data_IF_325412530398
#
_entry.id   IF_325412530398
#
_cell.length_a   1.000
_cell.length_b   1.000
_cell.length_c   1.000
_cell.angle_alpha   90.00
_cell.angle_beta   90.00
_cell.angle_gamma   90.00
#
_symmetry.space_group_name_H-M   'P 1'
#
loop_
_entity.id
_entity.type
_entity.pdbx_description
1 polymer ?
#
# COMPACT_ATOMS: atom_id res chain seq x y z
N UNK A 1 -15.94 -10.17 0.84
CA UNK A 1 -14.97 -8.99 0.26
C UNK A 1 -15.55 -9.26 -1.29
N UNK A 2 -15.62 -9.91 -1.84
CA UNK A 2 -16.03 -9.51 -3.61
C UNK A 2 -17.61 -9.41 -3.77
N UNK A 3 -18.36 -9.92 -3.04
CA UNK A 3 -19.54 -9.76 -3.49
C UNK A 3 -19.90 -8.52 -3.12
N UNK A 4 -19.42 -7.72 -2.24
CA UNK A 4 -19.84 -6.30 -1.63
C UNK A 4 -19.02 -5.35 -2.58
N UNK A 5 -17.96 -6.28 -3.33
CA UNK A 5 -17.56 -5.03 -3.93
C UNK A 5 -18.20 -5.05 -5.28
N UNK A 6 -18.56 -5.85 -5.83
CA UNK A 6 -19.43 -5.52 -7.15
C UNK A 6 -20.56 -4.51 -6.57
N UNK A 7 -21.65 -4.85 -5.87
CA UNK A 7 -22.74 -4.36 -4.85
C UNK A 7 -22.32 -2.70 -4.96
N UNK A 8 -21.15 -2.22 -4.52
CA UNK A 8 -20.25 -0.76 -3.82
C UNK A 8 -20.13 -0.61 -5.40
N UNK A 9 -19.59 -1.29 -6.28
CA UNK A 9 -19.86 -0.72 -7.77
C UNK A 9 -21.09 -0.99 -8.30
N UNK A 10 -22.05 -1.59 -8.67
CA UNK A 10 -23.48 -1.27 -9.27
C UNK A 10 -23.85 -0.09 -8.57
N UNK A 11 -23.97 0.51 -7.06
CA UNK A 11 -24.52 1.37 -6.43
C UNK A 11 -23.52 2.60 -6.93
N UNK A 12 -22.46 2.42 -7.24
CA UNK A 12 -21.31 3.74 -7.80
C UNK A 12 -21.94 3.56 -8.98
N UNK A 13 -22.24 3.13 -10.52
CA UNK A 13 -22.70 2.87 -11.27
C UNK A 13 -24.07 3.63 -11.44
N UNK A 14 -24.81 3.17 -10.55
CA UNK A 14 -26.30 3.91 -10.35
C UNK A 14 -26.26 4.97 -9.69
N UNK A 15 -25.23 5.88 -9.05
CA UNK A 15 -25.51 7.50 -8.74
C UNK A 15 -24.16 8.16 -9.93
N UNK A 16 -24.09 7.43 -10.96
CA UNK A 16 -23.99 8.26 -11.71
C UNK A 16 -22.00 8.42 -11.59
N UNK A 17 -21.52 7.58 -10.64
CA UNK A 17 -19.94 7.34 -10.59
C UNK A 17 -19.41 7.28 -11.13
N UNK A 18 -17.99 7.71 -12.06
CA UNK A 18 -17.17 6.43 -12.27
C UNK A 18 -16.30 5.33 -11.40
N UNK A 19 -16.30 4.16 -11.92
CA UNK A 19 -15.65 3.19 -11.64
C UNK A 19 -14.30 2.97 -12.50
N UNK A 20 -13.78 2.65 -11.60
CA UNK A 20 -11.95 2.28 -12.38
C UNK A 20 -11.98 0.47 -12.87
N UNK A 21 -11.63 0.23 -13.65
CA UNK A 21 -11.17 -1.31 -13.92
C UNK A 21 -9.78 -1.67 -13.00
N UNK A 22 -9.07 -0.91 -13.17
CA UNK A 22 -8.17 -1.02 -11.79
C UNK A 22 -8.60 -1.28 -10.22
N UNK A 23 -9.98 -0.47 -9.92
CA UNK A 23 -10.22 -0.79 -8.69
C UNK A 23 -11.02 -2.29 -8.75
N UNK A 24 -11.96 -2.64 -10.13
CA UNK A 24 -12.42 -3.97 -10.02
C UNK A 24 -11.13 -5.14 -10.26
N UNK A 25 -10.23 -5.01 -10.62
CA UNK A 25 -9.62 -5.92 -10.63
C UNK A 25 -9.04 -5.77 -9.47
N UNK A 26 -8.37 -4.99 -8.79
CA UNK A 26 -8.24 -4.96 -7.24
C UNK A 26 -8.99 -5.92 -6.14
N UNK A 27 -10.48 -5.74 -6.34
CA UNK A 27 -11.27 -6.67 -5.49
C UNK A 27 -11.05 -7.77 -6.23
N UNK A 28 -11.19 -8.45 -7.23
CA UNK A 28 -11.59 -9.74 -8.11
C UNK A 28 -10.34 -10.24 -7.67
N UNK A 29 -9.17 -10.10 -7.76
CA UNK A 29 -7.56 -10.77 -6.90
C UNK A 29 -6.85 -10.30 -6.34
N UNK A 30 -8.10 -9.70 -5.16
CA UNK A 30 -7.30 -9.98 -3.51
C UNK A 30 -7.32 -10.66 -2.92
N UNK A 31 -7.98 -11.95 -3.08
CA UNK A 31 -8.44 -13.27 -2.46
C UNK A 31 -7.44 -13.71 -2.90
N UNK A 32 -6.83 -14.05 -3.87
CA UNK A 32 -5.55 -14.77 -4.87
C UNK A 32 -4.81 -14.46 -4.56
N UNK A 33 -4.00 -13.13 -4.39
CA UNK A 33 -3.02 -12.24 -3.33
C UNK A 33 -2.96 -12.82 -2.26
N UNK A 34 -3.41 -12.60 -1.49
CA UNK A 34 -3.68 -13.15 -0.23
C UNK A 34 -3.52 -14.33 0.10
N UNK A 35 -4.22 -15.70 -0.61
CA UNK A 35 -3.98 -16.92 -0.56
C UNK A 35 -2.45 -17.36 -1.34
N UNK A 36 -1.73 -16.50 -1.88
CA UNK A 36 -0.37 -17.16 -2.32
C UNK A 36 0.78 -16.24 -1.56
N UNK A 37 0.30 -14.80 -0.83
CA UNK A 37 0.82 -14.76 0.07
C UNK A 37 1.07 -15.01 1.56
N UNK A 38 0.04 -15.79 1.96
CA UNK A 38 0.05 -16.79 3.12
C UNK A 38 1.04 -17.96 3.05
N UNK A 39 0.98 -18.68 1.32
CA UNK A 39 1.25 -20.10 0.77
C UNK A 39 3.01 -19.36 1.14
N UNK A 40 3.92 -18.44 1.09
CA UNK A 40 5.15 -17.59 0.94
C UNK A 40 4.95 -17.69 2.46
N UNK A 41 4.66 -16.96 3.05
CA UNK A 41 5.11 -15.94 4.68
C UNK A 41 5.08 -17.06 5.47
N UNK A 42 6.17 -16.98 5.84
CA UNK A 42 6.58 -17.85 7.30
C UNK A 42 6.79 -16.88 8.71
N UNK A 43 6.27 -15.32 8.92
CA UNK A 43 5.87 -15.21 10.07
C UNK A 43 4.75 -14.21 9.60
N UNK A 44 4.78 -13.62 11.20
CA UNK A 44 3.27 -12.82 11.18
C UNK A 44 3.36 -11.69 10.57
N UNK A 45 4.75 -10.48 9.76
CA UNK A 45 4.42 -9.28 9.52
C UNK A 45 4.32 -9.62 8.30
N UNK A 46 3.78 -9.20 7.49
CA UNK A 46 3.39 -8.33 6.02
C UNK A 46 5.03 -8.02 5.69
N UNK A 47 5.53 -8.74 4.83
CA UNK A 47 6.24 -8.23 3.77
C UNK A 47 5.84 -7.97 2.69
N UNK A 48 6.56 -6.77 2.42
CA UNK A 48 6.43 -6.30 1.37
C UNK A 48 6.69 -6.72 -0.47
N UNK A 49 7.70 -7.15 0.25
CA UNK A 49 8.59 -8.06 -0.90
C UNK A 49 8.19 -9.51 -1.35
N UNK A 50 7.40 -10.04 -0.47
CA UNK A 50 6.46 -11.38 -0.64
C UNK A 50 4.32 -10.78 -1.03
N UNK A 51 4.52 -9.62 -0.68
CA UNK A 51 3.30 -8.90 -1.17
C UNK A 51 3.02 -8.73 -3.05
N UNK A 52 4.51 -8.49 -2.84
CA UNK A 52 4.78 -8.06 -4.18
C UNK A 52 4.88 -9.09 -5.38
N UNK A 53 5.79 -10.15 -4.78
CA UNK A 53 5.48 -11.37 -5.57
C UNK A 53 4.32 -12.05 -6.00
N UNK A 54 3.79 -12.34 -4.56
CA UNK A 54 2.19 -12.79 -4.68
C UNK A 54 1.06 -12.08 -5.85
N UNK A 55 1.97 -10.65 -6.01
CA UNK A 55 0.80 -10.20 -6.82
C UNK A 55 1.29 -10.20 -8.30
N UNK A 56 2.22 -10.30 -8.54
CA UNK A 56 3.24 -10.70 -9.77
C UNK A 56 2.66 -11.93 -10.24
N UNK A 57 2.96 -13.14 -9.35
CA UNK A 57 2.42 -14.58 -9.61
C UNK A 57 1.16 -14.55 -10.12
N UNK A 58 -0.03 -13.95 -9.37
CA UNK A 58 -1.42 -13.78 -9.93
C UNK A 58 -2.11 -13.37 -10.85
N UNK A 59 -1.27 -12.05 -11.15
CA UNK A 59 -1.17 -11.58 -12.78
C UNK A 59 -0.89 -12.07 -13.70
N UNK A 60 0.50 -12.99 -13.47
CA UNK A 60 0.85 -14.14 -14.73
C UNK A 60 0.10 -15.07 -15.06
N UNK A 61 -0.42 -15.86 -13.61
CA UNK A 61 -1.41 -16.98 -13.65
C UNK A 61 -2.93 -16.03 -14.45
N UNK A 62 -3.42 -15.13 -14.32
CA UNK A 62 -4.52 -14.21 -15.00
C UNK A 62 -4.45 -14.13 -16.39
N UNK A 63 -3.01 -13.94 -16.83
CA UNK A 63 -2.76 -13.55 -18.30
C UNK A 63 -3.36 -14.77 -19.00
N UNK A 64 -3.13 -16.09 -18.72
CA UNK A 64 -3.49 -16.82 -19.74
C UNK A 64 -5.06 -17.07 -19.63
N UNK A 65 -5.91 -16.53 -18.66
CA UNK A 65 -7.72 -16.45 -19.20
C UNK A 65 -7.82 -14.82 -19.27
N UNK A 66 -7.28 -14.49 -18.69
CA UNK A 66 -8.25 -12.77 -19.01
C UNK A 66 -6.95 -11.84 -19.11
N UNK A 67 -7.03 -11.06 -20.60
CA UNK A 67 -6.09 -10.22 -20.72
C UNK A 67 -5.85 -9.01 -19.66
N UNK A 68 -5.21 -8.24 -18.98
CA UNK A 68 -5.17 -7.37 -17.93
C UNK A 68 -4.29 -6.53 -18.67
N UNK A 69 -4.57 -5.00 -18.95
CA UNK A 69 -3.93 -4.12 -20.24
C UNK A 69 -2.82 -4.00 -18.96
N UNK A 70 -1.84 -3.71 -18.76
CA UNK A 70 -0.64 -2.94 -18.00
C UNK A 70 -1.07 -1.26 -18.00
N UNK A 71 -1.98 -0.61 -18.55
CA UNK A 71 -2.59 0.11 -18.01
C UNK A 71 -3.74 0.36 -16.63
N UNK A 72 -4.14 -0.96 -16.09
CA UNK A 72 -4.59 -1.28 -15.40
C UNK A 72 -4.20 -2.09 -14.23
N UNK A 73 -3.54 -3.11 -14.45
CA UNK A 73 -2.21 -3.93 -13.78
C UNK A 73 -1.08 -3.20 -13.32
N UNK A 74 -0.82 -2.44 -13.43
CA UNK A 74 0.30 -1.23 -12.70
C UNK A 74 -0.38 -0.30 -11.45
N UNK A 75 -1.32 0.30 -11.69
CA UNK A 75 -2.22 1.01 -10.77
C UNK A 75 -2.81 -0.08 -9.49
N UNK A 76 -3.14 -0.83 -10.28
CA UNK A 76 -3.83 -2.02 -9.04
C UNK A 76 -2.62 -2.53 -8.26
N UNK A 77 -1.87 -2.87 -8.64
CA UNK A 77 -0.89 -3.37 -8.18
C UNK A 77 -0.18 -2.47 -7.04
N UNK A 78 0.11 -1.02 -7.47
CA UNK A 78 0.39 0.12 -6.47
C UNK A 78 -0.94 0.25 -5.60
N UNK A 79 -1.93 0.26 -5.67
CA UNK A 79 -3.52 0.40 -4.57
C UNK A 79 -3.08 -1.10 -3.83
N UNK A 80 -2.67 -2.11 -3.87
CA UNK A 80 -2.31 -3.62 -3.08
C UNK A 80 -1.54 -3.31 -2.24
N UNK A 81 -0.18 -2.92 -2.86
CA UNK A 81 0.78 -2.99 -2.17
C UNK A 81 1.00 -1.30 -1.36
N UNK A 82 0.10 -0.29 -1.09
CA UNK A 82 -0.34 0.48 -0.02
C UNK A 82 -0.88 -0.34 0.67
N UNK A 83 -1.31 -1.12 0.59
CA UNK A 83 -2.18 -2.06 1.86
C UNK A 83 -1.73 -1.79 3.26
N UNK A 84 -0.76 -2.61 3.40
CA UNK A 84 0.24 -2.81 4.29
C UNK A 84 0.67 -1.19 4.99
N UNK A 85 0.51 -0.59 4.04
CA UNK A 85 1.30 1.00 4.40
C UNK A 85 -0.03 1.56 5.86
N UNK A 86 -0.85 1.26 5.43
CA UNK A 86 -2.15 1.86 6.61
C UNK A 86 -2.06 1.21 7.85
N UNK A 87 -1.40 -0.05 8.28
CA UNK A 87 -1.32 -0.27 9.54
C UNK A 87 -0.61 0.21 9.92
N UNK A 88 0.56 1.41 9.33
CA UNK A 88 1.24 2.27 10.31
C UNK A 88 0.55 3.76 10.40
N UNK A 89 0.37 4.19 11.39
CA UNK A 89 -0.03 4.62 12.05
C UNK A 89 0.20 6.16 13.08
N UNK A 90 1.49 5.66 13.58
CA UNK A 90 2.50 6.53 14.17
C UNK A 90 3.72 7.43 13.25
N UNK A 91 3.89 8.41 14.27
CA UNK A 91 5.41 8.96 12.79
C UNK A 91 5.04 10.22 12.09
N UNK A 92 5.63 10.73 11.54
CA UNK A 92 4.82 12.05 10.86
C UNK A 92 5.23 11.61 9.27
N UNK A 93 5.84 10.38 9.11
CA UNK A 93 6.15 9.18 7.70
C UNK A 93 5.05 8.64 7.51
N UNK A 94 4.03 8.30 8.49
CA UNK A 94 2.63 7.40 8.07
C UNK A 94 1.71 8.24 7.64
N UNK A 95 2.38 10.07 7.36
CA UNK A 95 0.90 10.98 6.80
C UNK A 95 1.33 10.88 5.41
N UNK A 96 2.75 10.83 4.89
CA UNK A 96 2.87 10.59 3.79
C UNK A 96 2.23 9.73 2.74
N UNK A 97 1.32 8.91 3.35
CA UNK A 97 0.23 8.24 3.10
C UNK A 97 -0.89 9.10 2.22
N UNK A 98 -0.77 10.24 2.78
CA UNK A 98 -1.92 11.06 2.26
C UNK A 98 -1.92 11.60 1.34
N UNK A 99 -0.75 11.81 0.67
CA UNK A 99 0.15 12.56 -0.34
C UNK A 99 -0.36 11.26 -1.78
N UNK A 100 0.01 10.50 -1.38
CA UNK A 100 0.50 9.63 -2.90
C UNK A 100 -0.85 9.25 -3.24
N UNK A 101 -0.44 9.42 -4.71
CA UNK A 101 -1.67 9.72 -5.96
C UNK A 101 -2.86 8.70 -5.91
N UNK A 102 -2.30 7.82 -5.51
CA UNK A 102 -3.37 6.15 -5.38
C UNK A 102 -4.33 6.74 -4.00
N UNK A 103 -3.71 7.15 -3.21
CA UNK A 103 -3.99 7.28 -1.51
C UNK A 103 -5.75 6.93 -1.34
N UNK A 104 -6.58 7.88 -2.67
CA UNK A 104 -8.38 7.74 -2.55
C UNK A 104 -8.49 6.22 -2.87
N UNK A 105 -8.11 5.63 -4.39
CA UNK A 105 -8.57 4.37 -4.08
C UNK A 105 -8.12 2.90 -3.27
N UNK A 106 -6.88 3.59 -2.85
CA UNK A 106 -6.53 2.43 -1.81
C UNK A 106 -7.09 2.56 -0.56
N UNK A 107 -7.35 3.71 0.33
CA UNK A 107 -8.35 3.89 1.27
C UNK A 107 -9.90 3.47 0.89
N UNK A 108 -10.74 3.46 -0.40
CA UNK A 108 -11.80 3.17 -0.73
C UNK A 108 -11.70 1.38 -0.31
N UNK A 109 -10.14 0.94 -0.76
CA UNK A 109 -10.38 -0.12 -0.73
C UNK A 109 -9.97 -1.07 0.22
N UNK A 110 -9.34 0.02 1.30
CA UNK A 110 -9.31 -0.15 2.81
C UNK A 110 -10.92 -0.53 3.86
N UNK A 111 -11.85 0.44 3.23
CA UNK A 111 -12.95 0.64 3.58
C UNK A 111 -13.68 -0.16 3.20
N UNK A 112 -13.80 -1.15 2.44
CA UNK A 112 -14.23 -2.15 1.40
C UNK A 112 -13.77 -3.10 2.15
N UNK A 113 -12.69 -3.77 2.93
CA UNK A 113 -11.84 -4.71 3.43
C UNK A 113 -12.21 -4.76 4.62
N UNK A 114 -13.03 -3.44 5.30
CA UNK A 114 -13.32 -3.37 6.74
C UNK A 114 -15.00 -3.71 6.69
N UNK A 115 -15.72 -3.05 5.79
CA UNK A 115 -16.50 -3.66 5.71
C UNK A 115 -17.16 -4.90 5.81
N UNK A 116 -16.40 -5.42 4.74
CA UNK A 116 -16.17 -6.79 4.14
C UNK A 116 -16.00 -7.81 5.76
N UNK A 117 -15.46 -7.42 6.73
CA UNK A 117 -14.52 -7.98 8.00
C UNK A 117 -13.34 -8.61 7.67
N UNK A 118 -12.63 -8.24 6.45
CA UNK A 118 -11.45 -9.24 5.97
C UNK A 118 -9.83 -7.58 6.67
N UNK A 119 -10.42 -6.62 7.31
CA UNK A 119 -9.71 -5.75 7.75
C UNK A 119 -10.42 -4.84 9.45
N UNK A 120 -9.20 -4.26 10.02
CA UNK A 120 -9.75 -3.98 11.07
C UNK A 120 -10.57 -2.81 10.90
N UNK A 121 -11.89 -2.21 11.21
CA UNK A 121 -12.80 -1.25 10.96
C UNK A 121 -11.95 0.05 12.01
N UNK A 122 -11.45 -0.34 12.76
CA UNK A 122 -10.60 0.50 13.93
C UNK A 122 -9.57 1.27 12.78
N UNK A 123 -9.14 0.73 11.86
CA UNK A 123 -8.10 1.12 11.43
C UNK A 123 -8.59 1.96 10.14
N UNK A 124 -9.98 1.75 9.14
CA UNK A 124 -10.48 2.18 8.39
C UNK A 124 -11.24 3.56 8.89
N UNK A 125 -11.87 3.33 10.39
CA UNK A 125 -12.14 4.70 10.92
C UNK A 125 -11.09 6.12 11.32
N UNK A 126 -10.00 5.07 11.46
CA UNK A 126 -8.54 6.31 11.76
C UNK A 126 -8.03 6.97 10.59
N UNK A 127 -8.29 6.12 9.77
CA UNK A 127 -7.76 6.57 8.66
C UNK A 127 -8.72 7.77 7.77
N UNK A 128 -10.04 7.28 8.16
CA UNK A 128 -11.41 8.08 7.69
C UNK A 128 -11.39 9.79 8.36
N UNK A 129 -11.02 9.78 10.03
CA UNK A 129 -11.03 10.53 10.71
C UNK A 129 -9.97 11.32 10.57
N UNK A 130 -8.36 10.94 10.61
CA UNK A 130 -7.22 12.18 10.23
C UNK A 130 -7.66 13.01 8.76
N UNK A 131 -8.40 12.67 7.71
CA UNK A 131 -8.39 13.24 6.55
C UNK A 131 -9.24 14.40 6.85
N UNK A 132 -10.01 14.42 7.89
CA UNK A 132 -11.03 15.96 8.66
C UNK A 132 -10.22 16.51 8.98
N UNK A 133 -9.20 16.28 9.68
CA UNK A 133 -8.33 17.31 10.60
C UNK A 133 -7.44 18.24 10.23
N UNK A 134 -6.81 19.12 10.60
CA UNK A 134 -6.12 20.34 9.95
C UNK A 134 -4.61 19.20 10.11
N UNK A 135 -3.56 19.65 8.90
CA UNK A 135 -2.20 19.50 9.09
C UNK A 135 -1.63 19.10 10.50
N UNK A 136 -1.35 20.70 11.39
CA UNK A 136 -0.96 20.37 12.39
C UNK A 136 -1.15 19.50 13.47
N UNK A 137 -2.65 19.61 13.52
CA UNK A 137 -3.02 18.18 14.37
C UNK A 137 -2.76 17.41 13.77
N UNK A 138 -2.57 16.76 12.75
CA UNK A 138 -2.14 15.16 12.05
C UNK A 138 -1.25 15.09 12.44
N UNK A 139 -0.11 15.98 12.42
CA UNK A 139 1.39 16.26 13.39
C UNK A 139 1.21 15.60 14.37
N UNK A 140 0.77 16.74 15.33
CA UNK A 140 0.70 15.79 16.52
C UNK A 140 0.22 14.71 17.28
N UNK A 141 -1.01 14.50 16.81
CA UNK A 141 -2.02 12.89 16.64
C UNK A 141 -1.03 11.85 16.30
N UNK A 142 -0.01 11.77 15.41
CA UNK A 142 0.79 10.83 14.59
C UNK A 142 2.22 10.40 15.56
N UNK A 143 2.62 11.73 16.21
CA UNK A 143 4.15 12.34 17.44
C UNK A 143 3.47 11.47 18.72
N UNK A 144 2.29 11.60 19.30
CA UNK A 144 1.73 11.61 20.39
C UNK A 144 1.68 9.86 20.63
N UNK A 145 1.52 9.29 19.06
CA UNK A 145 0.86 7.58 19.31
C UNK A 145 2.19 6.62 19.48
N UNK A 146 1.98 6.29 20.31
CA UNK A 146 3.15 5.00 20.65
C UNK A 146 3.62 4.22 19.07
N UNK A 147 4.81 3.58 18.60
CA UNK A 147 5.55 2.81 17.43
C UNK A 147 4.26 2.38 17.45
N UNK A 148 3.84 1.64 16.28
CA UNK A 148 3.17 0.46 15.94
C UNK A 148 4.01 -0.61 15.86
N UNK A 149 3.76 -1.45 16.48
CA UNK A 149 4.43 -2.64 16.73
C UNK A 149 5.29 -3.40 15.12
N UNK A 150 4.63 -2.96 14.29
CA UNK A 150 4.71 -3.69 12.65
C UNK A 150 5.75 -2.92 12.17
N UNK A 151 6.56 -2.22 12.50
CA UNK A 151 7.19 -0.98 11.64
C UNK A 151 8.61 -1.82 11.46
N UNK A 152 9.44 -2.55 11.81
CA UNK A 152 10.81 -2.65 11.74
C UNK A 152 11.25 -3.70 10.27
N UNK A 153 10.07 -3.95 9.29
CA UNK A 153 10.70 -4.65 8.45
C UNK A 153 10.84 -3.81 6.98
N UNK A 154 10.67 -2.29 7.09
CA UNK A 154 11.38 -1.50 6.06
C UNK A 154 12.20 -0.79 5.85
N UNK A 155 13.49 -1.52 5.00
CA UNK A 155 14.12 -0.77 4.50
C UNK A 155 15.03 0.76 5.14
N UNK A 156 15.69 -0.07 6.55
CA UNK A 156 17.05 0.58 6.06
C UNK A 156 17.81 0.76 4.83
N UNK A 157 17.97 1.84 4.27
CA UNK A 157 18.30 2.36 3.48
C UNK A 157 20.04 2.68 4.33
N UNK A 158 20.87 2.14 4.23
CA UNK A 158 22.25 2.15 4.30
C UNK A 158 22.47 3.45 4.08
N UNK A 159 23.29 4.29 5.08
CA UNK A 159 23.54 5.80 4.73
C UNK A 159 24.75 5.55 3.75
N UNK A 160 25.16 5.79 2.51
CA UNK A 160 26.12 5.74 1.72
C UNK A 160 26.95 6.43 2.27
N UNK A 161 27.88 5.17 1.98
CA UNK A 161 29.40 5.67 2.72
C UNK A 161 29.67 6.87 1.61
N UNK A 162 29.64 8.08 1.62
CA UNK A 162 30.78 9.23 0.95
C UNK A 162 31.96 8.52 0.76
N UNK A 163 32.80 8.27 0.00
CA UNK A 163 34.22 7.93 -0.77
C UNK A 163 34.81 9.06 -0.47
N UNK A 164 35.51 9.47 0.63
CA UNK A 164 36.07 10.61 1.19
C UNK A 164 37.57 10.46 -0.16
N UNK A 165 37.50 11.11 -1.36
CA UNK A 165 38.34 11.36 -2.43
C UNK A 165 39.63 11.79 -2.15
N UNK A 166 40.78 10.53 -1.60
CA UNK A 166 41.79 11.29 -0.87
C UNK A 166 42.43 11.81 -2.24
N UNK A 167 42.90 13.44 -2.50
CA UNK A 167 43.75 13.90 -3.17
C UNK A 167 44.73 13.92 -2.62
N UNK A 168 45.48 12.56 -3.42
CA UNK A 168 46.63 12.25 -3.52
C UNK A 168 47.84 13.65 -4.06
N UNK A 169 48.19 14.82 -3.33
CA UNK A 169 49.24 15.71 -4.00
C UNK A 169 50.76 14.79 -4.81
N UNK A 170 50.75 14.88 -5.95
CA UNK A 170 51.55 14.82 -6.12
C UNK A 170 52.75 16.02 -5.95
N UNK A 171 54.03 15.44 -5.66
CA UNK A 171 54.96 16.19 -5.15
C UNK A 171 56.12 16.43 -6.76
N UNK A 172 56.35 17.75 -6.97
CA UNK A 172 57.13 17.57 -8.18
C UNK A 172 58.49 17.27 -7.28
N UNK A 173 59.63 16.99 -8.33
CA UNK A 173 61.11 16.97 -8.24
C UNK A 173 61.82 16.76 -9.40
N UNK A 174 62.27 18.04 -9.95
CA UNK A 174 63.55 18.18 -10.42
C UNK A 174 63.89 17.23 -11.66
#
# INVERSE_FOLDING_TARGET
MLVRGLVNTDERIAADKPVTPTFLFAVLLWSAVLRELNERQAGPAPDLALLMQACDTVLRAQQSRVAIPRRFAIPMRELLMLQPRFNRRSGVKSLSLLQHPRFRAAYDFLLLRAQAGVADPELAKWWTDIQLIPQEERVALVQARPADAVAEGEGAAAPGRRRRRRRRGGAART
#
